data_IF_783505376524
#
_entry.id   IF_783505376524
#
_cell.length_a   1.000
_cell.length_b   1.000
_cell.length_c   1.000
_cell.angle_alpha   90.00
_cell.angle_beta   90.00
_cell.angle_gamma   90.00
#
_symmetry.space_group_name_H-M   'P 1'
#
loop_
_entity.id
_entity.type
_entity.pdbx_description
1 polymer ?
#
# COMPACT_ATOMS: atom_id res chain seq x y z
N UNK A 1 -13.20 -20.23 16.86
CA UNK A 1 -11.87 -19.72 16.30
C UNK A 1 -12.67 -19.00 15.25
N UNK A 2 -13.10 -17.58 15.66
CA UNK A 2 -13.59 -16.62 14.77
C UNK A 2 -12.55 -16.36 14.08
N UNK A 3 -12.34 -16.60 12.36
CA UNK A 3 -11.66 -16.40 11.17
C UNK A 3 -11.50 -14.84 11.54
N UNK A 4 -10.62 -13.76 12.03
CA UNK A 4 -11.42 -12.41 11.41
C UNK A 4 -11.48 -11.85 10.14
N UNK A 5 -12.56 -11.94 9.85
CA UNK A 5 -13.06 -11.58 8.16
C UNK A 5 -12.17 -10.37 7.90
N UNK A 6 -11.64 -8.97 9.42
CA UNK A 6 -10.86 -7.90 9.09
C UNK A 6 -9.46 -8.34 8.38
N UNK A 7 -8.97 -9.28 8.61
CA UNK A 7 -7.88 -9.99 8.19
C UNK A 7 -7.42 -10.29 6.15
N UNK A 8 -9.07 -10.89 5.61
CA UNK A 8 -9.20 -11.14 4.31
C UNK A 8 -9.43 -9.37 3.50
N UNK A 9 -9.89 -8.72 4.26
CA UNK A 9 -10.57 -7.30 4.03
C UNK A 9 -9.30 -6.69 3.69
N UNK A 10 -8.51 -6.75 4.50
CA UNK A 10 -7.03 -5.71 4.89
C UNK A 10 -5.79 -6.51 3.33
N UNK A 11 -5.65 -7.90 3.35
CA UNK A 11 -5.18 -8.72 2.29
C UNK A 11 -5.47 -7.97 0.79
N UNK A 12 -7.32 -8.43 0.87
CA UNK A 12 -7.67 -7.50 -0.26
C UNK A 12 -7.74 -6.19 -0.77
N UNK A 13 -6.88 -5.56 0.07
CA UNK A 13 -6.81 -4.26 -0.38
C UNK A 13 -5.64 -3.58 -0.56
N UNK A 14 -4.70 -4.54 0.67
CA UNK A 14 -3.18 -4.45 0.27
C UNK A 14 -3.21 -5.03 -1.57
N UNK A 15 -3.66 -6.18 -2.11
CA UNK A 15 -3.23 -6.71 -3.02
C UNK A 15 -3.94 -5.19 -4.11
N UNK A 16 -5.11 -4.76 -4.23
CA UNK A 16 -5.76 -4.04 -4.75
C UNK A 16 -4.41 -2.88 -4.93
N UNK A 17 -4.01 -2.56 -3.77
CA UNK A 17 -3.38 -1.29 -4.09
C UNK A 17 -1.94 -1.78 -4.92
N UNK A 18 -1.40 -2.91 -4.52
CA UNK A 18 -0.40 -3.94 -5.19
C UNK A 18 -0.30 -3.49 -7.11
N UNK A 19 -1.85 -4.12 -7.34
CA UNK A 19 -2.48 -3.73 -8.91
C UNK A 19 -2.61 -2.47 -9.43
N UNK A 20 -2.85 -1.29 -8.91
CA UNK A 20 -3.11 -0.46 -9.00
C UNK A 20 -1.63 0.18 -9.25
N UNK A 21 -0.79 0.17 -8.26
CA UNK A 21 0.86 0.58 -8.78
C UNK A 21 1.44 0.42 -9.71
N UNK A 22 1.24 -1.47 -10.08
CA UNK A 22 2.00 -2.13 -10.84
C UNK A 22 0.88 -1.56 -12.58
N UNK A 23 -0.11 -0.93 -12.51
CA UNK A 23 -0.81 -0.56 -13.48
C UNK A 23 -0.74 0.50 -14.20
N UNK A 24 -0.06 1.68 -12.71
CA UNK A 24 0.45 3.42 -12.89
C UNK A 24 2.02 3.05 -13.42
N UNK A 25 2.86 2.06 -13.18
CA UNK A 25 4.14 2.07 -13.98
C UNK A 25 4.29 1.02 -14.63
N UNK A 26 3.34 0.76 -16.09
CA UNK A 26 3.28 0.48 -16.75
C UNK A 26 3.68 -0.88 -16.66
N UNK A 27 3.67 -1.75 -15.43
CA UNK A 27 4.87 -3.02 -14.79
C UNK A 27 3.48 -4.20 -15.24
N UNK A 28 4.33 -5.55 -15.52
CA UNK A 28 2.86 -6.74 -16.06
C UNK A 28 2.38 -6.82 -14.46
N UNK A 29 1.20 -7.08 -14.62
CA UNK A 29 0.13 -7.47 -13.74
C UNK A 29 0.34 -9.22 -13.71
N UNK A 30 1.11 -9.88 -13.25
CA UNK A 30 1.32 -11.21 -13.03
C UNK A 30 1.94 -11.58 -11.38
N UNK A 31 0.99 -13.01 -11.12
CA UNK A 31 0.95 -13.26 -9.94
C UNK A 31 2.51 -13.19 -8.95
N UNK A 32 3.62 -13.35 -9.90
CA UNK A 32 4.92 -13.16 -9.10
C UNK A 32 5.34 -11.38 -8.53
N UNK A 33 4.44 -10.81 -9.87
CA UNK A 33 4.96 -9.37 -9.79
C UNK A 33 3.89 -8.86 -8.29
N UNK A 34 2.88 -9.47 -8.10
CA UNK A 34 2.15 -9.26 -7.06
C UNK A 34 2.68 -9.38 -6.02
N UNK A 35 3.56 -10.54 -5.78
CA UNK A 35 3.67 -11.60 -4.78
C UNK A 35 4.90 -11.10 -4.12
N UNK A 36 5.68 -10.28 -5.06
CA UNK A 36 7.34 -9.74 -4.76
C UNK A 36 6.77 -8.41 -4.32
N UNK A 37 6.10 -7.34 -4.77
CA UNK A 37 5.59 -6.03 -4.15
C UNK A 37 4.76 -6.37 -2.78
N UNK A 38 3.48 -7.59 -2.45
CA UNK A 38 3.09 -7.83 -1.34
C UNK A 38 4.15 -8.50 -0.05
N UNK A 39 5.31 -8.85 -0.74
CA UNK A 39 5.89 -9.40 0.53
C UNK A 39 6.45 -8.13 1.05
N UNK A 40 6.90 -7.25 -0.12
CA UNK A 40 7.58 -5.54 0.81
C UNK A 40 7.00 -5.27 1.22
N UNK A 41 5.59 -4.86 0.66
CA UNK A 41 4.26 -4.02 1.66
C UNK A 41 3.91 -4.94 3.41
N UNK A 42 4.15 -6.24 3.59
CA UNK A 42 3.74 -7.09 4.78
C UNK A 42 5.08 -6.45 5.37
N UNK A 43 6.36 -6.85 4.90
CA UNK A 43 7.23 -6.47 5.26
C UNK A 43 7.95 -5.29 5.56
N UNK A 44 7.86 -4.34 4.88
CA UNK A 44 7.61 -3.11 5.47
C UNK A 44 6.92 -2.29 6.62
N UNK A 45 5.81 -3.07 6.77
CA UNK A 45 4.85 -2.78 7.89
C UNK A 45 5.44 -2.97 9.04
N UNK A 46 6.20 -4.22 8.94
CA UNK A 46 6.82 -4.72 10.53
C UNK A 46 7.76 -3.97 10.63
N UNK A 47 8.51 -3.13 9.81
CA UNK A 47 9.66 -2.40 9.71
C UNK A 47 9.26 -0.61 10.30
N UNK A 48 7.83 -0.48 9.84
CA UNK A 48 7.52 0.86 9.94
C UNK A 48 6.86 0.81 11.57
N UNK A 49 5.90 -0.09 11.35
CA UNK A 49 5.30 -0.14 12.82
C UNK A 49 6.28 0.01 13.81
N UNK A 50 8.36 -0.28 13.90
CA UNK A 50 9.06 0.23 14.57
C UNK A 50 9.49 1.57 14.50
N UNK A 51 9.06 2.15 13.59
CA UNK A 51 9.70 3.92 13.28
C UNK A 51 8.63 4.82 13.17
N UNK A 52 7.42 4.37 12.76
CA UNK A 52 6.79 5.79 13.06
C UNK A 52 5.66 6.29 14.36
N UNK A 53 6.44 6.60 15.18
CA UNK A 53 5.81 7.91 16.00
C UNK A 53 6.26 8.82 15.91
N UNK A 54 6.33 9.30 14.36
CA UNK A 54 6.38 10.84 14.23
C UNK A 54 4.92 10.74 13.26
N UNK A 55 4.58 11.87 13.29
CA UNK A 55 2.98 12.15 13.20
C UNK A 55 3.35 12.81 11.23
N UNK A 56 2.82 12.13 10.19
CA UNK A 56 2.76 12.25 8.94
C UNK A 56 2.42 13.90 8.78
N UNK A 57 3.50 14.77 8.26
CA UNK A 57 3.14 15.95 8.28
C UNK A 57 2.45 16.22 7.27
N UNK A 58 1.23 17.06 7.57
CA UNK A 58 0.06 17.39 6.78
C UNK A 58 0.47 17.91 4.97
N UNK A 59 -0.09 16.95 4.38
CA UNK A 59 -0.27 17.50 3.09
C UNK A 59 -0.66 18.97 3.02
N UNK A 60 0.02 19.60 2.15
CA UNK A 60 -0.53 21.19 1.93
C UNK A 60 -0.99 21.43 0.76
N UNK A 61 -2.31 21.32 0.10
CA UNK A 61 -2.53 21.49 -1.40
C UNK A 61 -2.17 23.20 -1.35
N UNK A 62 -1.04 23.73 -2.19
CA UNK A 62 -1.61 25.33 -2.51
C UNK A 62 -2.45 25.14 -3.34
N UNK A 63 -3.53 26.01 -3.30
CA UNK A 63 -4.07 26.22 -4.12
C UNK A 63 -3.96 27.20 -5.12
N UNK A 64 -4.08 26.83 -6.61
CA UNK A 64 -3.62 28.25 -8.17
C UNK A 64 -2.43 27.72 -8.62
N UNK A 65 -2.72 26.49 -9.83
CA UNK A 65 -1.89 26.96 -10.95
C UNK A 65 -3.00 27.10 -11.90
N UNK A 66 -3.63 28.93 -12.15
CA UNK A 66 -4.36 29.03 -12.92
C UNK A 66 -3.76 30.80 -13.45
N UNK A 67 -3.35 30.87 -14.70
CA UNK A 67 -3.20 31.88 -15.08
C UNK A 67 -2.17 32.85 -14.92
#
# INVERSE_FOLDING_TARGET
MQTNNSDSDEMAKAIGYVVMELARTGCAITEEAINERLDIVLNKDARVAKKNVEPLKQLKFNESLCG
#
